data_IF_489593522381
#
_entry.id   IF_489593522381
#
_cell.length_a   1.000
_cell.length_b   1.000
_cell.length_c   1.000
_cell.angle_alpha   90.00
_cell.angle_beta   90.00
_cell.angle_gamma   90.00
#
_symmetry.space_group_name_H-M   'P 1'
#
loop_
_entity.id
_entity.type
_entity.pdbx_description
1 polymer ?
#
# COMPACT_ATOMS: atom_id res chain seq x y z
N UNK A 1 3.38 19.43 -0.80
CA UNK A 1 4.06 18.61 -0.46
C UNK A 1 3.69 18.01 0.66
N UNK A 2 3.68 16.86 0.89
CA UNK A 2 3.32 15.97 2.09
C UNK A 2 4.31 16.48 3.20
N UNK A 3 3.55 17.25 4.37
CA UNK A 3 4.74 17.36 5.15
C UNK A 3 4.88 16.01 6.20
N UNK A 4 4.64 14.36 5.88
CA UNK A 4 4.84 13.97 6.33
C UNK A 4 6.12 13.04 6.11
N UNK A 5 6.32 13.37 4.80
CA UNK A 5 7.78 12.62 4.52
C UNK A 5 8.38 13.70 3.43
N UNK A 6 9.11 15.42 4.16
CA UNK A 6 9.63 15.86 3.34
C UNK A 6 10.08 15.63 2.33
N UNK A 7 11.32 14.71 2.39
CA UNK A 7 11.75 14.05 0.98
C UNK A 7 11.02 13.16 0.57
N UNK A 8 10.74 12.56 -0.43
CA UNK A 8 10.27 11.65 -1.54
C UNK A 8 10.84 11.31 -3.22
N UNK A 9 11.67 10.78 -3.17
CA UNK A 9 12.14 10.65 -4.14
C UNK A 9 12.49 9.55 -5.04
N UNK A 10 12.27 9.48 -6.49
CA UNK A 10 12.06 7.94 -7.18
C UNK A 10 13.70 7.07 -7.20
N UNK A 11 14.11 6.22 -6.93
CA UNK A 11 15.61 5.86 -6.43
C UNK A 11 15.73 4.66 -7.33
N UNK A 12 16.58 4.32 -7.84
CA UNK A 12 17.04 2.91 -8.33
C UNK A 12 18.13 1.86 -7.24
N UNK A 13 17.39 1.02 -6.87
CA UNK A 13 18.40 0.16 -5.34
C UNK A 13 19.39 0.71 -5.34
N UNK A 14 20.81 0.66 -6.20
CA UNK A 14 21.91 1.33 -6.12
C UNK A 14 22.19 2.27 -5.37
N UNK A 15 21.20 3.25 -5.29
CA UNK A 15 21.28 4.19 -4.32
C UNK A 15 20.88 4.32 -3.03
N UNK A 16 20.32 3.90 -2.85
CA UNK A 16 19.67 3.53 -1.18
C UNK A 16 20.79 3.65 -0.26
N UNK A 17 22.00 3.02 -0.73
CA UNK A 17 22.92 3.06 0.45
C UNK A 17 24.09 4.46 0.70
N UNK A 18 23.81 4.81 -0.54
CA UNK A 18 24.38 6.46 -0.18
C UNK A 18 23.38 7.34 -0.04
N UNK A 19 21.84 7.46 -0.36
CA UNK A 19 21.02 8.15 0.15
C UNK A 19 20.80 7.90 1.79
N UNK A 20 21.02 6.52 2.34
CA UNK A 20 20.83 6.11 3.98
C UNK A 20 21.80 6.94 4.16
N UNK A 21 22.89 6.93 3.85
CA UNK A 21 24.30 7.60 4.96
C UNK A 21 23.89 9.27 5.01
N UNK A 22 23.56 9.55 3.59
CA UNK A 22 23.25 11.41 3.63
C UNK A 22 22.38 11.40 4.88
N UNK A 23 21.59 10.47 4.87
CA UNK A 23 20.47 10.74 5.81
C UNK A 23 20.42 10.58 7.52
N UNK A 24 21.52 9.94 7.85
CA UNK A 24 22.05 9.03 8.77
C UNK A 24 22.70 10.15 9.38
N UNK A 25 24.14 11.31 8.60
CA UNK A 25 24.89 11.68 8.83
C UNK A 25 24.39 13.36 8.86
N UNK A 26 23.35 13.65 8.17
CA UNK A 26 22.68 15.19 8.59
C UNK A 26 21.79 15.26 9.42
N UNK A 27 22.32 16.34 10.49
CA UNK A 27 21.99 17.38 11.62
C UNK A 27 20.22 17.79 10.73
N UNK A 28 20.08 17.78 9.82
CA UNK A 28 18.68 18.21 10.01
C UNK A 28 17.43 17.05 10.33
N UNK A 29 16.27 17.36 11.16
CA UNK A 29 15.64 16.88 11.60
C UNK A 29 14.92 16.14 10.44
N UNK A 30 14.07 16.96 9.33
CA UNK A 30 13.62 16.59 8.33
C UNK A 30 13.64 15.23 8.21
N UNK A 31 15.68 15.18 7.59
CA UNK A 31 16.27 13.89 6.49
C UNK A 31 16.15 12.59 7.63
N UNK A 32 15.89 12.36 9.07
CA UNK A 32 15.52 11.51 10.30
C UNK A 32 14.21 10.52 9.59
N UNK A 33 13.50 11.46 8.67
CA UNK A 33 12.19 10.73 8.21
C UNK A 33 12.26 11.16 6.35
N UNK A 34 12.43 9.50 5.98
CA UNK A 34 12.80 9.39 4.29
C UNK A 34 11.77 8.50 4.04
N UNK A 35 10.74 8.82 2.68
CA UNK A 35 10.19 7.54 2.22
C UNK A 35 11.13 7.95 0.83
N UNK A 36 11.74 6.60 0.40
CA UNK A 36 11.96 6.20 -0.74
C UNK A 36 11.22 4.92 -2.09
N UNK A 37 10.70 5.82 -2.49
CA UNK A 37 9.94 5.27 -3.74
C UNK A 37 11.05 3.88 -4.63
N UNK A 38 11.15 2.89 -4.73
CA UNK A 38 11.44 1.89 -5.33
C UNK A 38 10.45 1.40 -6.90
N UNK A 39 11.18 1.64 -7.86
CA UNK A 39 9.95 1.22 -8.94
C UNK A 39 11.25 0.23 -9.89
N UNK A 40 10.49 -0.56 -10.56
CA UNK A 40 11.07 -1.96 -11.05
C UNK A 40 10.96 -1.32 -12.83
N UNK A 41 10.63 0.15 -13.17
CA UNK A 41 10.86 0.84 -14.10
C UNK A 41 11.87 0.49 -14.70
N UNK A 42 13.13 0.73 -13.90
CA UNK A 42 14.93 1.47 -13.98
C UNK A 42 15.53 0.12 -14.47
N UNK A 43 15.66 -0.85 -14.44
CA UNK A 43 16.35 -1.59 -14.80
C UNK A 43 16.06 -2.73 -15.89
N UNK A 44 14.57 -3.63 -15.06
CA UNK A 44 14.44 -5.02 -15.40
C UNK A 44 14.71 -6.08 -14.78
N UNK A 45 15.94 -5.92 -13.52
CA UNK A 45 16.46 -6.92 -13.29
C UNK A 45 15.95 -7.24 -11.75
N UNK A 46 14.83 -8.09 -11.57
CA UNK A 46 14.09 -8.04 -10.62
C UNK A 46 14.73 -9.09 -9.07
N UNK A 47 15.88 -10.03 -9.50
CA UNK A 47 16.76 -10.50 -8.78
C UNK A 47 17.70 -9.67 -8.34
N UNK A 48 18.49 -8.82 -9.02
CA UNK A 48 19.01 -7.41 -8.59
C UNK A 48 18.38 -7.17 -7.10
N UNK A 49 17.14 -6.66 -7.88
CA UNK A 49 16.19 -5.56 -6.98
C UNK A 49 16.33 -5.96 -5.98
N UNK A 50 15.12 -7.34 -5.66
CA UNK A 50 15.48 -8.14 -4.54
C UNK A 50 16.35 -7.98 -3.51
N UNK A 51 17.84 -8.85 -4.22
CA UNK A 51 19.24 -8.66 -3.41
C UNK A 51 19.45 -7.49 -2.65
N UNK A 52 19.48 -6.56 -3.42
CA UNK A 52 19.61 -5.25 -3.07
C UNK A 52 18.80 -4.56 -1.78
N UNK A 53 17.51 -5.06 -2.09
CA UNK A 53 16.75 -4.34 -0.92
C UNK A 53 16.85 -5.72 0.31
N UNK A 54 17.22 -6.70 0.40
CA UNK A 54 17.60 -7.61 0.95
C UNK A 54 18.37 -7.22 1.88
N UNK A 55 19.37 -6.91 1.42
CA UNK A 55 21.31 -6.67 1.55
C UNK A 55 20.86 -4.90 2.65
N UNK A 56 20.11 -4.27 2.11
CA UNK A 56 20.10 -2.77 2.57
C UNK A 56 19.28 -2.95 4.32
N UNK A 57 18.06 -3.69 3.68
CA UNK A 57 17.31 -3.85 5.35
C UNK A 57 18.28 -4.64 6.17
N UNK A 58 18.93 -5.87 5.91
CA UNK A 58 19.69 -6.39 7.10
C UNK A 58 21.06 -5.17 7.43
N UNK A 59 21.33 -4.76 6.60
CA UNK A 59 22.87 -3.84 6.88
C UNK A 59 22.30 -2.37 7.35
N UNK A 60 21.13 -2.03 7.44
CA UNK A 60 20.85 -0.65 8.03
C UNK A 60 19.58 -1.14 9.34
N UNK A 61 19.78 -0.35 10.47
CA UNK A 61 18.73 0.01 11.32
C UNK A 61 17.73 0.91 10.72
N UNK A 62 16.89 0.68 11.12
CA UNK A 62 15.55 1.74 11.10
C UNK A 62 14.99 1.73 10.00
N UNK A 63 14.75 0.94 9.04
CA UNK A 63 14.93 0.95 7.85
C UNK A 63 13.11 -0.48 7.58
N UNK A 64 12.53 0.18 7.30
CA UNK A 64 10.81 -0.82 6.89
C UNK A 64 10.79 -0.67 5.03
N UNK A 65 10.06 -1.71 4.56
CA UNK A 65 9.66 -2.04 3.62
C UNK A 65 8.14 -2.37 3.63
N UNK A 66 7.32 -1.08 2.98
CA UNK A 66 6.05 -1.08 2.66
C UNK A 66 6.06 -1.16 1.07
N UNK A 67 5.37 -3.03 0.77
CA UNK A 67 4.69 -2.81 -0.26
C UNK A 67 3.36 -2.47 -0.34
N UNK A 68 2.94 -1.79 -1.64
CA UNK A 68 1.37 -1.57 -1.88
C UNK A 68 1.38 -2.41 -3.12
N UNK A 69 0.04 -2.85 -3.36
CA UNK A 69 -0.81 -3.93 -4.46
C UNK A 69 -2.03 -3.44 -4.39
N UNK A 70 -2.12 -4.14 -5.58
CA UNK A 70 -3.88 -3.84 -5.85
C UNK A 70 -4.19 -5.00 -6.80
N UNK A 71 -5.59 -5.81 -6.92
CA UNK A 71 -5.75 -6.74 -7.93
C UNK A 71 -5.36 -6.14 -9.18
N UNK A 72 -5.09 -7.34 -10.04
CA UNK A 72 -4.92 -7.23 -11.40
C UNK A 72 -5.78 -6.67 -12.11
N UNK A 73 -7.24 -6.81 -11.94
CA UNK A 73 -8.39 -6.02 -12.12
C UNK A 73 -8.25 -4.52 -12.42
N UNK A 74 -8.28 -4.06 -11.42
CA UNK A 74 -7.58 -2.92 -10.64
C UNK A 74 -6.71 -1.93 -11.23
N UNK A 75 -5.73 -2.73 -11.62
CA UNK A 75 -4.37 -2.41 -11.99
C UNK A 75 -4.61 -1.97 -13.47
N UNK A 76 -5.08 -3.22 -14.17
CA UNK A 76 -5.33 -2.81 -15.66
C UNK A 76 -6.29 -1.58 -15.72
N UNK A 77 -7.56 -1.15 -15.30
CA UNK A 77 -8.17 -0.38 -15.55
C UNK A 77 -7.20 1.42 -14.89
N UNK A 78 -6.74 1.18 -13.95
CA UNK A 78 -5.61 1.92 -13.65
C UNK A 78 -5.04 2.71 -14.74
N UNK A 79 -4.14 1.36 -15.19
CA UNK A 79 -3.29 1.91 -16.47
C UNK A 79 -3.69 2.21 -17.74
N UNK A 80 -5.23 1.55 -17.93
CA UNK A 80 -5.57 2.16 -19.73
C UNK A 80 -6.04 3.88 -18.62
N UNK A 81 -6.73 4.10 -16.99
CA UNK A 81 -6.64 5.57 -17.40
C UNK A 81 -5.32 6.65 -17.64
N UNK A 82 -4.30 5.77 -17.00
CA UNK A 82 -2.91 6.60 -16.65
C UNK A 82 -3.06 6.87 -18.92
N UNK A 83 -3.06 5.93 -19.86
CA UNK A 83 -2.91 6.55 -21.51
C UNK A 83 -1.25 5.60 -21.11
N UNK A 84 -0.78 5.12 -20.15
CA UNK A 84 1.11 4.84 -19.82
C UNK A 84 1.00 3.52 -20.39
N UNK A 85 2.11 2.84 -20.97
CA UNK A 85 2.31 1.62 -21.39
C UNK A 85 2.80 1.00 -20.10
N UNK A 86 2.68 -0.06 -20.10
CA UNK A 86 3.44 -1.28 -19.34
C UNK A 86 4.62 -1.20 -19.33
N UNK A 87 6.14 -1.05 -18.64
CA UNK A 87 7.15 -1.64 -18.91
C UNK A 87 7.46 -2.59 -19.58
N UNK A 88 6.79 -4.07 -18.88
CA UNK A 88 6.98 -5.10 -19.59
C UNK A 88 6.32 -5.67 -20.71
N UNK A 89 5.36 -4.70 -21.35
CA UNK A 89 4.51 -4.90 -22.58
C UNK A 89 5.69 -5.19 -23.59
N UNK A 90 6.77 -4.48 -23.49
CA UNK A 90 7.80 -4.94 -24.85
C UNK A 90 8.65 -5.75 -24.92
N UNK A 91 8.61 -6.26 -23.21
CA UNK A 91 9.49 -8.27 -23.27
C UNK A 91 8.27 -8.90 -23.47
N UNK A 92 7.53 -8.95 -23.35
CA UNK A 92 6.12 -10.10 -23.56
C UNK A 92 5.52 -9.99 -24.86
N UNK A 93 5.76 -11.33 -25.30
CA UNK A 93 5.10 -12.32 -26.74
C UNK A 93 3.93 -11.15 -27.11
N UNK A 94 2.84 -11.15 -26.09
CA UNK A 94 1.23 -10.82 -26.55
C UNK A 94 1.36 -9.49 -26.44
N UNK A 95 2.17 -8.97 -25.74
CA UNK A 95 2.07 -7.58 -25.46
C UNK A 95 1.31 -6.95 -24.57
N UNK A 96 0.33 -7.90 -23.72
CA UNK A 96 -0.95 -7.06 -22.75
C UNK A 96 -0.66 -6.56 -21.78
N UNK A 97 -1.51 -5.33 -21.54
CA UNK A 97 -1.50 -4.93 -19.76
C UNK A 97 -1.92 -5.99 -18.92
N UNK A 98 -2.72 -6.89 -19.79
CA UNK A 98 -2.94 -8.12 -18.59
C UNK A 98 -1.82 -8.48 -18.23
N UNK A 99 -1.22 -9.67 -18.94
CA UNK A 99 -0.11 -10.20 -18.88
C UNK A 99 1.11 -9.42 -18.16
N UNK A 100 1.56 -8.24 -18.78
CA UNK A 100 2.35 -7.81 -17.88
C UNK A 100 2.22 -7.15 -16.86
N UNK A 101 0.90 -7.12 -16.49
CA UNK A 101 0.59 -6.81 -14.67
C UNK A 101 1.06 -8.30 -14.22
N UNK A 102 0.23 -9.44 -14.38
CA UNK A 102 0.33 -10.43 -13.90
C UNK A 102 1.99 -10.43 -13.20
N UNK A 103 2.45 -10.79 -14.77
CA UNK A 103 4.27 -10.80 -15.06
C UNK A 103 4.69 -10.44 -13.62
N UNK A 104 4.04 -8.86 -13.82
CA UNK A 104 5.29 -7.75 -12.60
C UNK A 104 4.71 -8.42 -11.14
N UNK A 105 3.33 -8.68 -10.96
CA UNK A 105 3.21 -9.19 -9.47
C UNK A 105 3.68 -10.43 -9.20
N UNK A 106 4.11 -11.44 -10.01
CA UNK A 106 5.10 -12.78 -9.99
C UNK A 106 6.58 -12.48 -9.62
N UNK A 107 6.81 -11.43 -10.50
CA UNK A 107 8.25 -11.05 -9.90
C UNK A 107 8.52 -10.43 -8.83
N UNK A 108 7.70 -9.85 -8.16
CA UNK A 108 7.58 -8.75 -7.02
C UNK A 108 7.03 -9.54 -6.12
N UNK A 109 6.83 -10.69 -6.08
CA UNK A 109 6.50 -11.56 -4.64
C UNK A 109 7.60 -12.04 -4.08
N UNK A 110 9.23 -11.88 -4.43
CA UNK A 110 10.29 -11.94 -2.82
C UNK A 110 9.89 -10.49 -2.62
N UNK A 111 10.05 -9.47 -3.18
CA UNK A 111 9.97 -8.48 -2.40
C UNK A 111 8.52 -8.29 -1.82
N UNK A 112 7.47 -8.66 -1.80
CA UNK A 112 5.91 -8.84 -1.04
C UNK A 112 6.68 -9.83 0.23
N UNK A 113 7.60 -10.66 0.46
CA UNK A 113 7.48 -11.59 1.37
C UNK A 113 8.84 -10.75 2.38
N UNK A 114 9.76 -9.55 1.72
CA UNK A 114 10.51 -9.04 2.73
C UNK A 114 9.84 -7.86 3.24
N UNK A 115 8.63 -7.79 2.91
CA UNK A 115 8.00 -5.96 3.17
C UNK A 115 7.50 -6.45 4.82
N UNK A 116 7.61 -5.40 5.51
CA UNK A 116 7.11 -5.14 6.89
C UNK A 116 6.03 -5.27 6.90
N UNK A 117 5.27 -4.04 5.94
CA UNK A 117 3.52 -3.76 6.11
C UNK A 117 3.50 -3.64 4.77
N UNK A 118 1.95 -4.23 4.13
CA UNK A 118 1.46 -4.30 3.03
C UNK A 118 -0.03 -4.03 3.41
N UNK A 119 0.04 -3.07 1.89
CA UNK A 119 -1.41 -2.03 1.63
C UNK A 119 -1.59 -2.62 0.45
N UNK A 120 -3.16 -3.42 0.84
CA UNK A 120 -4.40 -3.81 -0.92
C UNK A 120 -4.99 -2.39 -0.69
N UNK A 121 -4.62 -1.90 -1.88
CA UNK A 121 -4.86 -0.45 -2.79
C UNK A 121 -6.01 -0.71 -3.76
N UNK A 122 -6.64 -2.27 -3.86
CA UNK A 122 -7.78 -2.44 -4.92
C UNK A 122 -8.72 -1.53 -4.85
N UNK A 123 -9.49 -1.11 -3.85
CA UNK A 123 -10.79 -0.70 -3.28
C UNK A 123 -10.65 0.60 -2.46
N UNK A 124 -9.35 0.96 -2.73
CA UNK A 124 -8.84 2.42 -1.81
C UNK A 124 -8.72 3.83 -3.00
N UNK A 125 -9.26 4.66 -2.10
CA UNK A 125 -9.37 6.27 -2.96
C UNK A 125 -7.77 6.27 -2.31
N UNK A 126 -7.09 7.64 -3.35
CA UNK A 126 -6.07 8.15 -2.97
C UNK A 126 -5.89 8.70 -1.72
N UNK A 127 -7.23 9.16 -1.26
CA UNK A 127 -7.28 9.88 0.65
C UNK A 127 -6.65 8.66 1.52
N UNK A 128 -7.82 7.45 1.18
CA UNK A 128 -7.80 6.29 1.85
C UNK A 128 -6.39 5.93 2.56
N UNK A 129 -5.83 5.84 1.16
CA UNK A 129 -4.50 5.44 1.00
C UNK A 129 -3.53 6.32 1.77
N UNK A 130 -3.60 7.86 1.80
CA UNK A 130 -3.11 8.84 2.19
C UNK A 130 -3.22 8.82 3.98
N UNK A 131 -4.53 8.26 4.34
CA UNK A 131 -4.78 8.51 5.77
C UNK A 131 -4.47 6.93 6.24
N UNK A 132 -4.15 5.69 5.33
CA UNK A 132 -3.94 4.72 6.31
C UNK A 132 -1.98 4.87 6.26
N UNK A 133 -1.33 5.49 5.07
CA UNK A 133 0.04 5.78 5.53
C UNK A 133 0.66 6.68 6.56
N UNK A 134 -0.31 7.82 6.75
CA UNK A 134 0.27 8.74 7.56
C UNK A 134 -0.65 7.75 8.97
N UNK A 135 -1.54 7.00 9.11
CA UNK A 135 -1.51 6.35 10.66
C UNK A 135 -0.76 5.40 10.85
N UNK A 136 0.02 4.63 9.67
CA UNK A 136 1.11 3.59 10.27
C UNK A 136 2.49 4.23 10.46
N UNK A 137 2.54 5.48 10.31
CA UNK A 137 3.90 6.26 10.42
C UNK A 137 3.83 7.33 11.04
N UNK A 138 2.53 8.12 11.47
CA UNK A 138 2.88 9.46 11.88
C UNK A 138 2.35 9.11 13.63
N UNK A 139 1.68 7.96 13.54
CA UNK A 139 0.65 8.01 15.32
C UNK A 139 2.09 7.29 16.06
N UNK A 140 2.63 8.17 16.59
CA UNK A 140 3.27 7.52 18.49
C UNK A 140 3.77 6.46 17.87
N UNK A 141 5.39 6.49 18.30
CA UNK A 141 6.48 5.24 18.56
C UNK A 141 6.01 4.33 19.89
N UNK A 142 4.57 4.83 20.46
CA UNK A 142 4.60 3.81 21.79
C UNK A 142 3.92 2.03 21.21
N UNK A 143 4.53 1.29 21.94
CA UNK A 143 4.37 -0.04 21.81
C UNK A 143 2.25 -0.68 21.61
N UNK A 144 2.15 0.38 20.70
CA UNK A 144 0.53 0.21 21.15
C UNK A 144 0.06 -1.25 19.75
N UNK A 145 -0.55 -2.01 20.29
CA UNK A 145 -1.39 -2.51 19.20
C UNK A 145 -2.77 -1.58 18.40
N UNK A 146 -1.89 -1.50 16.75
CA UNK A 146 -3.10 -0.52 15.92
C UNK A 146 -4.24 -1.52 15.79
N UNK A 147 -5.31 -1.03 16.33
CA UNK A 147 -6.26 -1.43 15.46
C UNK A 147 -7.45 -0.81 14.37
N UNK A 148 -7.73 -1.40 13.00
CA UNK A 148 -7.99 -1.08 12.26
C UNK A 148 -9.23 -1.27 12.30
N UNK A 149 -10.88 -0.73 12.20
CA UNK A 149 -12.11 -1.14 12.12
C UNK A 149 -12.69 -0.66 10.74
N UNK A 150 -12.94 -1.93 10.14
CA UNK A 150 -13.57 -1.23 8.82
C UNK A 150 -14.79 -1.71 8.44
N UNK A 151 -16.03 -1.31 8.49
CA UNK A 151 -17.19 -1.69 7.83
C UNK A 151 -17.12 -1.93 6.06
N UNK A 152 -17.79 -2.85 5.60
CA UNK A 152 -17.95 -3.37 4.40
C UNK A 152 -18.98 -4.62 4.14
N UNK A 153 -19.50 -4.20 2.63
CA UNK A 153 -20.53 -4.78 2.40
C UNK A 153 -20.11 -6.26 1.25
N UNK A 154 -20.66 -7.21 1.47
CA UNK A 154 -20.46 -8.49 0.79
C UNK A 154 -20.90 -8.28 -0.58
N UNK A 155 -21.04 -7.72 -1.85
CA UNK A 155 -21.26 -7.13 -2.39
C UNK A 155 -19.85 -7.46 -3.51
N UNK A 156 -18.97 -6.93 -2.90
CA UNK A 156 -17.54 -6.53 -3.85
C UNK A 156 -16.37 -7.75 -2.88
N UNK A 157 -17.14 -8.68 -1.67
CA UNK A 157 -16.00 -9.64 -1.42
C UNK A 157 -15.60 -9.36 0.44
N UNK A 158 -15.17 -10.03 0.28
CA UNK A 158 -14.48 -10.21 2.17
C UNK A 158 -13.17 -9.51 2.09
N UNK A 159 -13.02 -7.97 2.71
CA UNK A 159 -11.38 -7.51 2.43
C UNK A 159 -10.14 -8.52 3.37
N UNK A 160 -8.89 -8.73 2.18
CA UNK A 160 -8.38 -9.51 1.91
C UNK A 160 -7.29 -9.51 2.95
N UNK A 161 -7.50 -8.42 4.22
CA UNK A 161 -7.12 -7.55 4.76
C UNK A 161 -6.94 -7.98 6.31
N UNK A 162 -8.20 -8.29 6.48
CA UNK A 162 -9.09 -8.54 7.55
C UNK A 162 -8.75 -9.55 8.55
N UNK A 163 -7.61 -9.80 9.65
CA UNK A 163 -7.21 -10.63 10.55
C UNK A 163 -8.63 -11.30 10.85
N UNK A 164 -10.01 -10.55 11.42
CA UNK A 164 -11.01 -10.82 11.64
C UNK A 164 -12.39 -10.50 11.19
N UNK A 165 -13.52 -11.05 10.58
CA UNK A 165 -14.50 -10.67 10.00
C UNK A 165 -15.74 -11.04 11.05
N UNK A 166 -16.67 -10.05 11.50
CA UNK A 166 -17.46 -10.14 11.96
C UNK A 166 -18.76 -9.92 11.26
N UNK A 167 -19.91 -11.20 10.87
CA UNK A 167 -20.93 -11.12 10.25
C UNK A 167 -21.95 -10.08 11.35
N UNK A 168 -22.23 -8.81 11.21
CA UNK A 168 -23.54 -8.31 11.85
C UNK A 168 -25.15 -8.57 10.94
N UNK A 169 -25.08 -9.47 9.79
CA UNK A 169 -26.54 -9.59 9.06
C UNK A 169 -26.88 -9.97 9.84
N UNK A 170 -26.84 -10.36 11.16
CA UNK A 170 -27.94 -11.47 12.44
C UNK A 170 -28.81 -10.08 13.11
N UNK A 171 -28.49 -9.05 13.33
CA UNK A 171 -28.53 -8.04 13.72
C UNK A 171 -29.90 -7.38 12.91
N UNK A 172 -30.87 -6.98 13.67
CA UNK A 172 -32.25 -6.60 13.33
C UNK A 172 -32.02 -5.17 12.01
N UNK A 173 -32.00 -4.87 11.07
CA UNK A 173 -32.09 -3.85 10.15
C UNK A 173 -33.02 -3.12 10.19
N UNK A 174 -32.48 -1.91 11.00
CA UNK A 174 -33.38 -0.57 11.24
C UNK A 174 -34.25 -0.24 9.73
N UNK A 175 -33.76 -0.43 8.59
CA UNK A 175 -34.40 0.05 7.40
C UNK A 175 -35.34 -0.63 7.37
N UNK A 176 -35.99 -2.17 8.06
CA UNK A 176 -36.92 -2.41 7.78
C UNK A 176 -38.12 -2.41 9.06
N UNK A 177 -37.55 -1.47 9.86
CA UNK A 177 -38.65 -1.05 10.87
C UNK A 177 -39.19 0.40 10.52
N UNK A 178 -40.25 0.70 10.17
CA UNK A 178 -41.18 1.60 9.67
C UNK A 178 -40.47 2.87 10.68
N UNK A 179 -40.79 2.94 12.08
CA UNK A 179 -40.51 4.22 12.77
C UNK A 179 -38.74 4.23 12.82
N UNK A 180 -37.84 3.28 12.20
CA UNK A 180 -36.84 4.16 12.31
C UNK A 180 -36.05 4.17 10.78
N UNK A 181 -36.86 3.61 9.66
CA UNK A 181 -36.36 3.96 8.54
C UNK A 181 -35.72 5.12 7.79
N UNK A 182 -36.52 6.42 8.43
CA UNK A 182 -35.77 7.31 8.22
C UNK A 182 -34.69 8.19 8.85
N UNK A 183 -34.55 7.45 9.58
CA UNK A 183 -33.28 7.86 10.97
C UNK A 183 -31.60 7.11 10.33
N UNK A 184 -30.75 8.14 10.82
CA UNK A 184 -29.46 7.21 10.72
C UNK A 184 -28.84 7.37 11.88
N UNK A 185 -27.80 6.29 11.23
CA UNK A 185 -27.17 5.52 12.98
C UNK A 185 -26.37 6.55 13.10
N UNK A 186 -26.15 7.83 13.26
CA UNK A 186 -25.78 8.73 14.41
C UNK A 186 -26.89 9.14 15.62
N UNK A 187 -28.17 8.86 15.44
CA UNK A 187 -29.22 9.42 15.89
C UNK A 187 -29.21 8.32 17.03
N UNK A 188 -29.71 8.55 18.29
CA UNK A 188 -29.73 7.43 19.63
C UNK A 188 -31.10 6.96 19.17
N UNK A 189 -32.04 6.84 18.80
CA UNK A 189 -33.09 6.03 18.63
C UNK A 189 -32.36 4.31 17.77
N UNK A 190 -31.29 4.50 16.87
CA UNK A 190 -30.74 3.80 16.38
C UNK A 190 -29.45 3.02 16.54
N UNK A 191 -29.10 3.68 17.99
CA UNK A 191 -27.98 3.11 18.24
C UNK A 191 -28.00 2.51 19.79
#
# INVERSE_FOLDING_TARGET
RSTLFPYTTLFRSLELQTLYKLCKDSSDKAMKRVAVVVDVRGNGDYEVMYDDLENFKKNNEGVSILYIDAKVDSLIVRYKETRRRHPLTERLKDGSVAAAVKEEQRLLVPVKTLADYSIDTTFMSIKQLRERIISMFLENSSNSIMLTFMSFGFKYGIPLESDLIIDVRCLPNPFYIAELKEHTGLEKCIQ
#
